data_IF_033710441403
#
_entry.id   IF_033710441403
#
_cell.length_a   1.000
_cell.length_b   1.000
_cell.length_c   1.000
_cell.angle_alpha   90.00
_cell.angle_beta   90.00
_cell.angle_gamma   90.00
#
_symmetry.space_group_name_H-M   'P 1'
#
loop_
_entity.id
_entity.type
_entity.pdbx_description
1 polymer ?
#
# COMPACT_ATOMS: atom_id res chain seq x y z
N UNK A 1 -11.90 -50.94 55.62
CA UNK A 1 -13.22 -51.33 55.20
C UNK A 1 -13.40 -50.69 53.69
N UNK A 2 -13.52 -51.20 52.76
CA UNK A 2 -12.63 -50.78 51.63
C UNK A 2 -14.63 -50.33 50.97
N UNK A 3 -15.06 -49.35 50.72
CA UNK A 3 -16.27 -48.73 50.25
C UNK A 3 -16.08 -48.90 48.66
N UNK A 4 -16.86 -49.91 48.57
CA UNK A 4 -16.16 -50.41 47.21
C UNK A 4 -18.01 -49.34 46.60
N UNK A 5 -17.50 -48.44 45.75
CA UNK A 5 -18.28 -47.28 45.05
C UNK A 5 -18.82 -48.01 43.67
N UNK A 6 -20.63 -47.34 43.22
CA UNK A 6 -20.63 -48.07 42.16
C UNK A 6 -19.28 -47.95 40.78
N UNK A 7 -18.51 -47.34 40.94
CA UNK A 7 -17.76 -47.20 39.87
C UNK A 7 -16.24 -47.72 40.06
N UNK A 8 -16.18 -48.76 41.45
CA UNK A 8 -14.98 -49.79 41.34
C UNK A 8 -14.20 -49.08 42.52
N UNK A 9 -13.06 -49.56 42.88
CA UNK A 9 -12.22 -49.25 44.45
C UNK A 9 -12.11 -47.14 44.16
N UNK A 10 -11.51 -46.65 45.29
CA UNK A 10 -11.42 -44.90 45.30
C UNK A 10 -9.89 -44.94 44.43
N UNK A 11 -9.20 -46.00 44.41
CA UNK A 11 -7.89 -46.01 43.85
C UNK A 11 -7.94 -45.85 42.04
N UNK A 12 -8.93 -46.47 41.88
CA UNK A 12 -8.91 -47.27 40.56
C UNK A 12 -9.60 -45.64 39.89
N UNK A 13 -10.85 -45.24 39.97
CA UNK A 13 -10.91 -44.01 40.07
C UNK A 13 -10.02 -42.53 39.93
N UNK A 14 -9.24 -42.43 41.45
CA UNK A 14 -8.13 -41.55 41.27
C UNK A 14 -7.45 -41.73 39.64
N UNK A 15 -6.79 -43.16 39.61
CA UNK A 15 -5.85 -43.70 38.32
C UNK A 15 -6.58 -42.84 36.92
N UNK A 16 -7.76 -43.18 37.00
CA UNK A 16 -8.52 -43.05 35.89
C UNK A 16 -8.75 -41.44 35.82
N UNK A 17 -8.94 -40.49 36.86
CA UNK A 17 -9.19 -39.47 37.03
C UNK A 17 -7.79 -38.48 36.33
N UNK A 18 -6.75 -39.15 36.92
CA UNK A 18 -5.01 -38.46 36.75
C UNK A 18 -4.92 -38.42 35.35
N UNK A 19 -5.37 -40.12 34.60
CA UNK A 19 -4.74 -40.33 33.23
C UNK A 19 -5.74 -39.04 32.24
N UNK A 20 -6.85 -39.10 32.23
CA UNK A 20 -7.66 -37.65 31.90
C UNK A 20 -7.53 -36.08 31.93
N UNK A 21 -6.94 -36.13 33.31
CA UNK A 21 -6.45 -34.79 33.44
C UNK A 21 -5.52 -34.11 32.59
N UNK A 22 -4.01 -35.00 32.49
CA UNK A 22 -3.08 -35.37 31.78
C UNK A 22 -3.59 -35.41 30.57
N UNK A 23 -4.32 -36.14 29.82
CA UNK A 23 -5.07 -36.32 28.29
C UNK A 23 -5.43 -34.85 28.04
N UNK A 24 -6.45 -34.11 28.80
CA UNK A 24 -7.25 -33.40 28.67
C UNK A 24 -6.03 -31.68 28.41
N UNK A 25 -5.17 -31.67 29.70
CA UNK A 25 -3.81 -30.53 29.51
C UNK A 25 -3.40 -30.70 28.16
N UNK A 26 -2.50 -31.58 27.95
CA UNK A 26 -2.51 -31.86 26.84
C UNK A 26 -2.85 -31.31 25.60
N UNK A 27 -4.63 -31.70 25.76
CA UNK A 27 -5.43 -31.24 24.06
C UNK A 27 -5.47 -29.93 24.33
N UNK A 28 -5.29 -29.34 25.65
CA UNK A 28 -5.61 -27.84 25.56
C UNK A 28 -4.43 -27.07 25.35
N UNK A 29 -2.98 -27.73 25.99
CA UNK A 29 -1.71 -27.05 25.30
C UNK A 29 -2.02 -26.81 23.77
N UNK A 30 -1.97 -28.16 23.28
CA UNK A 30 -1.45 -28.36 21.53
C UNK A 30 -3.27 -26.96 21.16
N UNK A 31 -4.14 -27.33 21.13
CA UNK A 31 -5.46 -25.80 20.84
C UNK A 31 -4.61 -24.60 21.10
N UNK A 32 -4.08 -24.30 22.89
CA UNK A 32 -3.55 -22.69 22.75
C UNK A 32 -2.78 -22.12 22.02
N UNK A 33 -1.51 -23.46 21.84
CA UNK A 33 -0.87 -23.08 20.71
C UNK A 33 -0.78 -23.43 19.53
N UNK A 34 -1.99 -23.56 18.66
CA UNK A 34 -2.50 -23.53 17.67
C UNK A 34 -3.06 -22.10 17.24
N UNK A 35 -4.21 -21.86 18.39
CA UNK A 35 -4.54 -20.49 18.41
C UNK A 35 -3.47 -19.51 18.65
N UNK A 36 -2.45 -19.27 19.17
CA UNK A 36 -1.43 -18.46 19.61
C UNK A 36 -0.82 -18.41 18.25
N UNK A 37 -0.31 -19.41 17.30
CA UNK A 37 0.19 -19.88 16.02
C UNK A 37 -0.18 -18.77 14.96
N UNK A 38 -1.52 -19.39 15.12
CA UNK A 38 -2.62 -18.03 13.96
C UNK A 38 -2.61 -17.20 14.52
N UNK A 39 -2.95 -16.89 15.27
CA UNK A 39 -3.10 -15.07 16.02
C UNK A 39 -1.14 -14.48 15.35
N UNK A 40 -0.49 -15.02 15.41
CA UNK A 40 0.85 -14.48 14.76
C UNK A 40 0.94 -14.39 13.70
N UNK A 41 0.45 -15.52 12.93
CA UNK A 41 0.57 -15.45 11.31
C UNK A 41 -0.53 -14.58 11.13
N UNK A 42 -1.81 -14.24 11.75
CA UNK A 42 -2.39 -13.10 11.06
C UNK A 42 -2.11 -11.77 11.43
N UNK A 43 -1.26 -11.68 12.35
CA UNK A 43 -0.20 -10.38 12.84
C UNK A 43 0.60 -10.40 12.23
N UNK A 44 1.44 -11.09 11.36
CA UNK A 44 2.19 -11.42 10.55
C UNK A 44 1.97 -11.04 9.12
N UNK A 45 0.78 -11.26 8.56
CA UNK A 45 0.11 -11.36 7.44
C UNK A 45 -0.43 -9.59 7.23
N UNK A 46 -0.99 -9.31 8.52
CA UNK A 46 -1.28 -7.66 8.18
C UNK A 46 0.01 -6.58 8.11
N UNK A 47 0.71 -7.17 8.56
CA UNK A 47 2.53 -6.38 8.68
C UNK A 47 3.13 -6.31 7.36
N UNK A 48 2.97 -7.42 7.01
CA UNK A 48 3.53 -7.25 5.00
C UNK A 48 2.75 -6.71 4.43
N UNK A 49 1.22 -7.10 4.30
CA UNK A 49 0.06 -6.29 3.63
C UNK A 49 0.25 -4.74 3.78
N UNK A 50 0.43 -4.38 5.32
CA UNK A 50 0.43 -2.93 5.64
C UNK A 50 2.17 -2.50 4.91
N UNK A 51 3.15 -3.34 4.89
CA UNK A 51 4.43 -2.87 4.17
C UNK A 51 4.23 -2.46 2.50
N UNK A 52 3.32 -3.09 1.87
CA UNK A 52 3.51 -3.48 0.73
C UNK A 52 2.20 -2.26 0.16
N UNK A 53 1.14 -1.97 0.75
CA UNK A 53 0.38 -1.31 0.80
C UNK A 53 0.54 0.57 0.49
N UNK A 54 1.41 1.01 1.48
CA UNK A 54 2.01 1.88 1.96
C UNK A 54 3.55 2.09 1.96
N UNK A 55 3.99 3.36 1.06
CA UNK A 55 5.44 3.81 0.80
C UNK A 55 5.77 4.65 0.15
N UNK A 56 7.13 5.43 0.27
CA UNK A 56 7.52 5.93 -0.72
C UNK A 56 7.81 5.71 -1.86
N UNK A 57 7.66 6.04 -3.00
CA UNK A 57 8.08 5.88 -4.65
C UNK A 57 8.67 7.08 -5.08
N UNK A 58 9.79 6.88 -5.54
CA UNK A 58 10.92 7.66 -6.33
C UNK A 58 10.41 8.06 -8.00
N UNK A 59 9.83 8.96 -7.93
CA UNK A 59 9.07 9.37 -9.49
C UNK A 59 10.42 9.98 -10.13
N UNK A 60 10.86 9.45 -11.47
CA UNK A 60 11.67 10.72 -12.59
C UNK A 60 10.47 11.18 -13.76
N UNK A 61 10.63 12.74 -14.15
CA UNK A 61 9.94 12.82 -15.05
C UNK A 61 10.43 12.15 -16.59
N UNK A 62 9.34 11.43 -17.38
CA UNK A 62 10.38 12.13 -19.02
C UNK A 62 10.16 13.23 -19.36
N UNK A 63 9.31 14.23 -18.99
CA UNK A 63 9.53 15.97 -19.38
C UNK A 63 9.00 16.06 -18.38
N UNK A 64 10.60 17.29 -18.51
CA UNK A 64 10.38 18.21 -16.76
C UNK A 64 9.41 18.92 -16.91
N UNK A 65 8.53 19.30 -16.06
CA UNK A 65 7.60 20.43 -15.94
C UNK A 65 8.21 22.25 -16.03
N UNK A 66 9.26 22.31 -15.93
CA UNK A 66 9.60 23.41 -15.91
C UNK A 66 10.15 23.65 -17.54
N UNK A 67 10.21 22.68 -18.53
CA UNK A 67 10.53 22.63 -20.10
C UNK A 67 9.25 23.15 -21.06
N UNK A 68 7.93 22.72 -20.07
CA UNK A 68 6.52 23.22 -20.45
C UNK A 68 6.64 24.31 -20.23
N UNK A 69 6.59 25.10 -18.96
CA UNK A 69 6.49 26.03 -18.67
C UNK A 69 7.61 26.94 -17.90
N UNK A 70 8.27 28.13 -18.07
CA UNK A 70 9.10 28.56 -17.26
C UNK A 70 8.87 28.85 -15.79
N UNK A 71 9.81 28.64 -14.95
CA UNK A 71 9.65 28.88 -13.45
C UNK A 71 8.68 28.22 -12.64
N UNK A 72 8.39 26.96 -13.30
CA UNK A 72 6.82 26.02 -12.74
C UNK A 72 7.53 24.52 -13.03
N UNK A 73 7.72 24.30 -11.36
CA UNK A 73 8.13 23.19 -10.92
C UNK A 73 7.22 21.84 -10.86
N UNK A 74 5.90 22.43 -11.08
CA UNK A 74 4.42 21.36 -11.32
C UNK A 74 3.48 21.65 -11.73
N UNK A 75 3.16 20.90 -12.27
CA UNK A 75 1.45 21.07 -13.19
C UNK A 75 0.88 21.90 -12.66
N UNK A 76 0.08 21.27 -11.26
CA UNK A 76 -0.35 21.69 -10.22
C UNK A 76 -0.68 23.18 -10.21
N UNK A 77 0.94 24.55 -10.00
CA UNK A 77 0.83 25.19 -10.29
C UNK A 77 0.51 26.35 -11.73
N UNK A 78 -0.08 25.30 -12.76
CA UNK A 78 0.20 25.71 -14.06
C UNK A 78 -1.66 26.31 -13.87
N UNK A 79 -1.91 27.58 -14.36
CA UNK A 79 -2.98 28.67 -14.29
C UNK A 79 -3.80 27.62 -15.47
N UNK A 80 -5.62 27.97 -15.39
CA UNK A 80 -6.08 27.19 -16.48
C UNK A 80 -5.95 27.09 -18.08
N UNK A 81 -5.66 28.66 -18.17
CA UNK A 81 -4.85 28.65 -19.70
C UNK A 81 -3.78 27.92 -20.28
N UNK A 82 -2.65 27.49 -19.50
CA UNK A 82 -1.27 27.76 -19.17
C UNK A 82 -1.68 25.74 -19.75
N UNK A 83 -2.50 25.84 -18.87
CA UNK A 83 -3.29 23.68 -18.84
C UNK A 83 -4.16 23.56 -20.31
N UNK A 84 -4.70 24.24 -20.73
CA UNK A 84 -5.79 24.03 -21.89
C UNK A 84 -4.02 23.94 -22.97
N UNK A 85 -3.19 25.08 -22.73
CA UNK A 85 -2.12 25.63 -24.24
C UNK A 85 -0.89 24.54 -23.89
N UNK A 86 -0.78 24.09 -22.71
CA UNK A 86 -0.11 22.36 -22.78
C UNK A 86 -0.77 21.62 -23.53
N UNK A 87 -1.91 21.03 -23.20
CA UNK A 87 -2.48 19.77 -23.54
C UNK A 87 -2.68 20.07 -24.81
N UNK A 88 -3.01 21.57 -25.37
CA UNK A 88 -2.97 21.51 -27.05
C UNK A 88 -2.03 21.00 -27.97
N UNK A 89 -1.05 21.82 -27.41
CA UNK A 89 0.41 21.93 -28.00
C UNK A 89 1.34 20.66 -28.21
N UNK A 90 1.65 19.71 -26.81
CA UNK A 90 2.31 18.82 -26.17
C UNK A 90 1.27 17.22 -26.50
N UNK A 91 -0.10 17.27 -26.27
CA UNK A 91 -0.73 16.12 -26.89
C UNK A 91 -0.77 15.44 -28.34
N UNK A 92 -0.23 14.14 -28.72
CA UNK A 92 -0.76 13.98 -30.15
C UNK A 92 -1.56 14.05 -30.70
N UNK A 93 -1.84 14.44 -31.90
CA UNK A 93 -2.99 14.26 -32.31
C UNK A 93 -3.99 13.02 -32.40
N UNK A 94 -3.70 11.75 -31.90
CA UNK A 94 -4.22 10.75 -31.58
C UNK A 94 -4.96 10.99 -30.38
N UNK A 95 -4.20 11.13 -29.14
CA UNK A 95 -4.39 11.27 -28.02
C UNK A 95 -5.45 12.38 -27.77
N UNK A 96 -4.93 14.19 -28.64
CA UNK A 96 -6.14 15.01 -28.70
C UNK A 96 -7.22 14.44 -28.86
N UNK A 97 -7.40 13.78 -30.07
CA UNK A 97 -8.91 13.59 -30.81
C UNK A 97 -9.78 12.76 -29.73
N UNK A 98 -9.03 11.17 -29.15
CA UNK A 98 -10.07 10.94 -28.24
C UNK A 98 -10.19 11.50 -27.16
N UNK A 99 -8.94 12.59 -26.42
CA UNK A 99 -9.39 13.26 -25.44
C UNK A 99 -10.40 13.91 -25.18
N UNK A 100 -10.59 14.63 -26.53
CA UNK A 100 -11.84 16.02 -27.11
C UNK A 100 -13.14 15.08 -27.32
N UNK A 101 -12.95 13.38 -27.50
CA UNK A 101 -14.33 13.29 -27.73
C UNK A 101 -14.70 12.54 -26.38
N UNK A 102 -13.94 11.87 -25.67
CA UNK A 102 -14.52 11.35 -24.18
C UNK A 102 -15.04 12.88 -24.00
N UNK A 103 -14.36 13.82 -23.12
CA UNK A 103 -15.30 14.73 -22.80
C UNK A 103 -14.12 16.29 -22.98
N UNK A 104 -14.91 17.46 -24.24
CA UNK A 104 -13.86 18.51 -24.60
C UNK A 104 -12.88 19.08 -23.30
N UNK A 105 -11.56 19.52 -23.74
CA UNK A 105 -10.74 19.99 -22.70
C UNK A 105 -11.08 21.04 -22.15
N UNK A 106 -12.13 21.93 -22.68
CA UNK A 106 -13.14 23.06 -21.86
C UNK A 106 -13.93 22.92 -20.91
N UNK A 107 -14.19 21.56 -21.28
CA UNK A 107 -15.37 21.28 -19.99
C UNK A 107 -14.77 20.44 -18.81
N UNK A 108 -13.48 20.34 -18.74
CA UNK A 108 -12.40 19.61 -17.74
C UNK A 108 -12.54 20.13 -16.48
N UNK A 109 -11.98 19.91 -16.00
CA UNK A 109 -11.93 20.58 -14.61
C UNK A 109 -9.96 20.55 -14.43
N UNK A 110 -9.75 21.32 -13.46
CA UNK A 110 -8.35 21.68 -13.38
C UNK A 110 -7.94 20.45 -12.98
N UNK A 111 -7.83 19.77 -12.32
CA UNK A 111 -7.53 18.68 -11.45
C UNK A 111 -7.76 17.08 -12.72
N UNK A 112 -8.93 17.18 -13.36
CA UNK A 112 -8.39 16.13 -14.48
C UNK A 112 -7.41 16.98 -16.01
N UNK A 113 -7.65 18.29 -16.15
CA UNK A 113 -6.48 18.55 -16.81
C UNK A 113 -5.20 18.39 -16.35
N UNK A 114 -4.87 18.61 -15.29
CA UNK A 114 -3.58 18.17 -14.81
C UNK A 114 -2.95 16.45 -14.47
N UNK A 115 -4.10 16.09 -14.11
CA UNK A 115 -3.86 14.22 -14.45
C UNK A 115 -3.69 14.00 -16.13
N UNK A 116 -4.65 14.47 -17.17
CA UNK A 116 -4.19 14.51 -18.12
C UNK A 116 -2.97 15.07 -18.30
N UNK A 117 -2.82 15.89 -18.06
CA UNK A 117 -1.12 16.29 -18.77
C UNK A 117 0.16 15.69 -17.82
N UNK A 118 -0.32 14.86 -16.84
CA UNK A 118 0.70 14.73 -16.02
C UNK A 118 0.84 12.84 -16.72
N UNK A 119 -0.68 12.26 -17.23
CA UNK A 119 -0.34 11.19 -17.90
C UNK A 119 0.27 10.86 -19.20
N UNK A 120 0.10 12.02 -20.18
CA UNK A 120 0.36 11.72 -21.38
C UNK A 120 1.77 12.51 -21.67
N UNK A 121 2.26 13.64 -20.92
CA UNK A 121 3.07 14.64 -21.38
C UNK A 121 4.23 14.34 -20.40
N UNK A 122 3.84 14.47 -19.00
CA UNK A 122 5.16 14.08 -18.21
C UNK A 122 5.61 12.66 -17.97
N UNK A 123 4.85 11.81 -17.80
CA UNK A 123 4.62 10.34 -17.81
C UNK A 123 5.90 10.18 -17.02
N UNK A 124 5.51 10.34 -16.02
CA UNK A 124 6.76 9.78 -14.53
C UNK A 124 6.15 8.12 -14.30
N UNK A 125 7.62 8.12 -13.98
CA UNK A 125 7.93 7.26 -14.38
C UNK A 125 8.81 6.42 -12.66
N UNK A 126 8.32 5.28 -12.25
CA UNK A 126 8.47 4.72 -11.27
C UNK A 126 9.93 4.05 -11.26
N UNK A 127 11.61 4.54 -10.35
CA UNK A 127 12.81 4.22 -10.44
C UNK A 127 12.65 3.41 -9.18
N UNK A 128 12.30 3.80 -7.89
CA UNK A 128 12.61 2.42 -7.00
C UNK A 128 11.27 3.07 -5.52
N UNK A 129 10.93 1.67 -5.30
CA UNK A 129 9.64 1.93 -4.29
C UNK A 129 10.55 1.53 -2.94
N UNK A 130 10.17 1.57 -1.71
CA UNK A 130 10.39 1.54 -0.38
C UNK A 130 8.62 1.37 0.35
N UNK A 131 8.80 0.02 0.82
CA UNK A 131 7.03 -0.08 1.91
C UNK A 131 7.57 0.91 2.42
N UNK A 132 6.60 0.14 3.65
CA UNK A 132 6.22 1.68 4.88
C UNK A 132 7.40 1.65 5.74
N UNK A 133 7.95 0.22 6.51
CA UNK A 133 8.44 0.24 7.43
C UNK A 133 9.90 0.88 7.16
N UNK A 134 10.45 0.87 5.59
CA UNK A 134 11.91 1.04 4.86
C UNK A 134 11.28 2.72 4.74
N UNK A 135 10.21 3.36 4.68
CA UNK A 135 10.00 4.69 4.51
C UNK A 135 9.90 5.49 5.95
N UNK A 136 9.57 4.78 6.83
CA UNK A 136 9.66 5.44 8.14
C UNK A 136 11.26 5.23 8.82
N UNK A 137 11.76 4.07 8.49
CA UNK A 137 13.39 4.12 9.44
C UNK A 137 14.32 4.23 8.69
N UNK A 138 14.00 4.23 7.03
CA UNK A 138 15.52 4.49 6.56
C UNK A 138 15.56 5.98 5.13
N UNK A 139 15.10 6.60 5.94
CA UNK A 139 14.83 8.19 5.43
C UNK A 139 15.99 8.55 4.58
N UNK A 140 17.23 8.19 5.55
CA UNK A 140 18.95 8.80 4.89
C UNK A 140 18.95 8.02 3.78
N UNK A 141 19.00 6.93 3.80
CA UNK A 141 19.09 5.84 2.14
C UNK A 141 18.07 6.50 1.38
N UNK A 142 16.67 7.07 1.49
CA UNK A 142 16.06 7.53 0.43
C UNK A 142 17.04 8.96 0.45
N UNK A 143 16.81 9.97 0.87
CA UNK A 143 17.96 11.17 0.51
C UNK A 143 18.89 10.76 0.13
N UNK A 144 19.78 9.90 0.25
CA UNK A 144 21.08 9.65 -0.68
C UNK A 144 20.54 9.28 -2.38
N UNK A 145 19.82 8.24 -2.07
CA UNK A 145 19.46 7.90 -3.80
C UNK A 145 18.77 9.06 -4.05
N UNK A 146 17.96 9.61 -3.76
CA UNK A 146 17.91 11.14 -4.05
C UNK A 146 18.69 11.58 -4.80
N UNK A 147 19.78 12.31 -4.17
CA UNK A 147 21.02 13.37 -4.20
C UNK A 147 21.97 12.27 -5.38
N UNK A 148 21.91 11.37 -5.69
CA UNK A 148 22.30 10.31 -6.87
C UNK A 148 21.56 10.53 -7.81
N UNK A 149 20.24 10.69 -7.73
CA UNK A 149 19.31 10.57 -9.06
C UNK A 149 18.45 11.79 -8.93
N UNK A 150 19.50 13.03 -10.08
CA UNK A 150 19.22 14.13 -10.33
C UNK A 150 17.47 14.07 -11.28
N UNK A 151 16.65 15.45 -11.11
CA UNK A 151 15.29 15.06 -11.61
C UNK A 151 14.24 14.01 -10.78
N UNK A 152 15.30 13.26 -9.64
CA UNK A 152 13.87 12.61 -9.31
C UNK A 152 13.20 13.24 -8.09
N UNK A 153 11.61 12.97 -7.95
CA UNK A 153 11.62 13.27 -6.55
C UNK A 153 10.53 12.17 -5.84
N UNK A 154 10.77 12.24 -4.32
CA UNK A 154 10.10 11.14 -3.95
C UNK A 154 8.50 11.59 -3.43
N UNK A 155 7.36 10.82 -3.06
CA UNK A 155 6.24 10.67 -3.20
C UNK A 155 5.60 9.40 -2.37
N UNK A 156 5.14 10.41 -1.23
CA UNK A 156 4.65 9.13 -0.30
C UNK A 156 3.14 8.26 -1.31
N UNK A 157 2.88 7.33 -1.36
CA UNK A 157 1.63 7.05 -2.21
C UNK A 157 1.16 6.02 -0.79
N UNK A 158 -0.13 5.65 -1.44
CA UNK A 158 -0.86 4.95 -0.29
C UNK A 158 -1.96 4.16 -2.05
N UNK A 159 -1.93 2.80 -1.88
CA UNK A 159 -2.39 1.84 -2.51
C UNK A 159 -3.81 1.27 -2.04
N UNK A 160 -3.93 1.98 -0.87
CA UNK A 160 -5.31 2.02 0.01
C UNK A 160 -5.65 2.88 0.43
N UNK A 161 -7.01 2.90 -0.25
CA UNK A 161 -7.47 4.80 -0.04
C UNK A 161 -9.43 4.72 -0.43
N UNK A 162 -9.95 5.54 0.69
CA UNK A 162 -11.28 5.65 0.12
C UNK A 162 -11.93 5.18 -1.22
N UNK A 163 -10.74 5.87 -2.43
CA UNK A 163 -11.67 5.65 -3.59
C UNK A 163 -11.29 4.04 -4.21
N UNK A 164 -10.41 4.05 -3.97
CA UNK A 164 -10.18 2.17 -4.39
C UNK A 164 -11.13 1.11 -3.59
N UNK A 165 -11.48 1.79 -2.49
CA UNK A 165 -12.89 0.79 -1.50
C UNK A 165 -14.38 1.08 -2.16
N UNK A 166 -14.48 2.16 -2.83
CA UNK A 166 -15.45 2.58 -3.14
C UNK A 166 -15.95 2.37 -4.80
N UNK A 167 -15.26 2.16 -5.70
CA UNK A 167 -14.86 2.30 -7.10
C UNK A 167 -15.21 0.57 -7.33
#
# INVERSE_FOLDING_TARGET
MNHVVQFGTEEDVQVLMEKRRHNGTLWQAVFMFSVSLAMLFLIMLIFSVVNTTFGYVVLVNEVESSTLIAQKDSVSSFTRAELEQVAFSRLSAGILRRVEYEKPIADRSDEELIALIEQYIIKPKVRKTWGLWDSLFNKIEIDRYMAENEGSYAVFRSWVNSSFLVA
#
